data_IF_891477606275
#
_entry.id   IF_891477606275
#
_cell.length_a   1.000
_cell.length_b   1.000
_cell.length_c   1.000
_cell.angle_alpha   90.00
_cell.angle_beta   90.00
_cell.angle_gamma   90.00
#
_symmetry.space_group_name_H-M   'P 1'
#
loop_
_entity.id
_entity.type
_entity.pdbx_description
1 polymer ?
#
# COMPACT_ATOMS: atom_id res chain seq x y z
N UNK A 1 -2.50 -25.47 -21.00
CA UNK A 1 -1.89 -24.42 -19.77
C UNK A 1 -1.20 -23.61 -19.98
N UNK A 2 -0.92 -22.60 -21.36
CA UNK A 2 0.10 -21.80 -21.32
C UNK A 2 0.59 -21.00 -20.22
N UNK A 3 1.70 -21.40 -19.70
CA UNK A 3 2.92 -20.53 -19.19
C UNK A 3 2.54 -19.30 -19.74
N UNK A 4 1.73 -18.25 -19.26
CA UNK A 4 1.69 -16.60 -19.27
C UNK A 4 3.59 -16.88 -19.02
N UNK A 5 4.29 -16.44 -19.95
CA UNK A 5 5.79 -16.01 -19.41
C UNK A 5 5.74 -14.62 -18.06
N UNK A 6 5.53 -15.51 -17.69
CA UNK A 6 5.96 -13.92 -16.28
C UNK A 6 7.24 -13.31 -16.19
N UNK A 7 6.69 -12.24 -16.93
CA UNK A 7 7.16 -10.94 -16.81
C UNK A 7 8.00 -10.56 -15.12
N UNK A 8 9.29 -11.39 -15.16
CA UNK A 8 9.25 -10.94 -13.36
C UNK A 8 10.35 -9.73 -13.53
N UNK A 9 9.46 -8.94 -13.28
CA UNK A 9 9.62 -7.67 -13.50
C UNK A 9 9.87 -7.56 -11.77
N UNK A 10 11.26 -6.36 -11.24
CA UNK A 10 11.93 -6.46 -10.04
C UNK A 10 10.51 -5.49 -9.38
N UNK A 11 10.16 -5.81 -8.39
CA UNK A 11 9.16 -4.86 -7.38
C UNK A 11 9.43 -3.63 -7.10
N UNK A 12 10.56 -2.70 -7.42
CA UNK A 12 10.90 -2.00 -7.86
C UNK A 12 11.05 -1.17 -9.66
N UNK A 13 10.74 -2.26 -9.91
CA UNK A 13 10.16 -1.13 -11.37
C UNK A 13 8.69 -0.74 -11.86
N UNK A 14 7.98 -1.75 -10.65
CA UNK A 14 6.37 -2.24 -11.10
C UNK A 14 5.88 -0.47 -10.34
N UNK A 15 5.16 -0.05 -11.35
CA UNK A 15 4.24 1.65 -10.68
C UNK A 15 3.02 0.76 -10.05
N UNK A 16 2.46 0.09 -10.48
CA UNK A 16 1.34 -0.42 -9.15
C UNK A 16 1.79 -2.08 -8.79
N UNK A 17 1.62 -1.86 -7.21
CA UNK A 17 2.07 -3.01 -6.72
C UNK A 17 0.92 -3.87 -5.82
N UNK A 18 0.65 -5.13 -6.06
CA UNK A 18 -0.28 -5.86 -5.90
C UNK A 18 -0.22 -5.76 -4.09
N UNK A 19 -1.24 -5.88 -3.37
CA UNK A 19 -0.67 -5.94 -1.41
C UNK A 19 0.08 -6.36 -1.17
N UNK A 20 0.35 -8.04 -1.94
CA UNK A 20 1.17 -9.30 -1.52
C UNK A 20 2.67 -8.03 -1.73
N UNK A 21 3.28 -7.84 -2.85
CA UNK A 21 4.37 -6.55 -3.64
C UNK A 21 4.65 -5.70 -2.69
N UNK A 22 3.73 -4.89 -2.46
CA UNK A 22 3.62 -3.70 -1.43
C UNK A 22 4.28 -4.52 0.00
N UNK A 23 3.75 -5.61 0.41
CA UNK A 23 4.32 -5.65 1.87
C UNK A 23 5.66 -6.17 1.95
N UNK A 24 5.78 -7.01 0.69
CA UNK A 24 7.43 -6.65 0.82
C UNK A 24 8.13 -5.77 0.35
N UNK A 25 7.75 -4.59 -0.51
CA UNK A 25 8.81 -3.27 -1.00
C UNK A 25 8.53 -2.57 0.56
N UNK A 26 7.61 -2.58 1.38
CA UNK A 26 7.53 -1.33 1.78
C UNK A 26 7.78 -2.10 3.43
N UNK A 27 7.73 -3.59 3.33
CA UNK A 27 7.52 -3.87 4.63
C UNK A 27 6.48 -3.93 6.07
N UNK A 28 5.33 -3.53 5.20
CA UNK A 28 3.72 -3.84 6.10
C UNK A 28 3.05 -4.95 5.67
N UNK A 29 2.82 -5.11 6.62
CA UNK A 29 1.94 -6.71 7.03
C UNK A 29 0.64 -6.74 6.36
N UNK A 30 0.19 -7.23 5.13
CA UNK A 30 -0.53 -7.57 4.27
C UNK A 30 -1.59 -7.10 4.94
N UNK A 31 -2.45 -7.60 5.41
CA UNK A 31 -3.88 -6.88 6.81
C UNK A 31 -3.85 -5.79 7.20
N UNK A 32 -3.25 -4.84 7.13
CA UNK A 32 -2.93 -3.62 7.96
C UNK A 32 -2.90 -3.03 6.15
N UNK A 33 -2.06 -3.13 5.25
CA UNK A 33 -1.76 -2.77 3.77
C UNK A 33 -3.36 -2.63 3.03
N UNK A 34 -4.22 -3.52 3.54
CA UNK A 34 -5.60 -4.29 3.31
C UNK A 34 -6.45 -3.06 3.49
N UNK A 35 -6.33 -2.65 5.23
CA UNK A 35 -6.79 -2.11 5.93
C UNK A 35 -6.57 -0.38 5.21
N UNK A 36 -5.81 -0.27 5.10
CA UNK A 36 -5.03 1.14 4.71
C UNK A 36 -5.46 1.43 3.16
N UNK A 37 -5.68 0.54 3.03
CA UNK A 37 -6.04 0.55 1.13
C UNK A 37 -7.58 1.18 1.21
N UNK A 38 -8.36 0.34 2.06
CA UNK A 38 -9.72 0.45 2.21
C UNK A 38 -10.19 2.00 2.65
N UNK A 39 -9.57 2.13 3.52
CA UNK A 39 -9.54 3.97 4.40
C UNK A 39 -9.34 4.75 3.30
N UNK A 40 -8.44 4.67 1.97
CA UNK A 40 -7.55 5.83 1.08
C UNK A 40 -7.89 5.04 -0.02
N UNK A 41 -9.03 4.60 -0.55
CA UNK A 41 -9.33 4.44 -2.00
C UNK A 41 -9.30 5.56 -2.99
N UNK A 42 -8.50 5.87 -3.72
CA UNK A 42 -8.38 7.21 -4.67
C UNK A 42 -6.82 8.00 -4.69
N UNK A 43 -6.48 7.84 -3.14
CA UNK A 43 -5.13 8.59 -2.93
C UNK A 43 -4.29 7.99 -3.76
N UNK A 44 -4.13 6.73 -3.04
CA UNK A 44 -2.85 5.78 -3.25
C UNK A 44 -2.96 4.39 -3.19
N UNK A 45 -4.21 3.72 -2.98
CA UNK A 45 -5.05 2.52 -3.34
C UNK A 45 -5.75 2.74 -4.49
N UNK A 46 -5.82 2.02 -5.40
CA UNK A 46 -6.96 1.91 -6.54
C UNK A 46 -7.49 0.32 -6.37
N UNK A 47 -8.51 0.53 -6.02
CA UNK A 47 -9.55 -0.66 -6.14
C UNK A 47 -9.85 -0.87 -7.76
N UNK A 48 -9.19 -2.11 -8.53
CA UNK A 48 -10.04 -2.80 -9.47
C UNK A 48 -10.54 -3.94 -9.01
N UNK A 49 -11.97 -3.99 -8.71
CA UNK A 49 -12.80 -5.15 -8.42
C UNK A 49 -12.57 -5.45 -7.64
N UNK A 50 -12.68 -6.71 -6.86
CA UNK A 50 -12.48 -7.17 -5.54
C UNK A 50 -10.70 -6.96 -5.32
N UNK A 51 -9.88 -6.44 -6.04
CA UNK A 51 -8.21 -6.39 -6.02
C UNK A 51 -8.04 -5.12 -5.35
N UNK A 52 -7.45 -4.56 -4.79
CA UNK A 52 -6.86 -3.76 -4.47
C UNK A 52 -5.56 -3.79 -4.96
N UNK A 53 -5.02 -2.38 -5.57
CA UNK A 53 -3.79 -2.34 -5.77
C UNK A 53 -2.92 -0.89 -5.55
N UNK A 54 -1.69 -0.80 -5.19
CA UNK A 54 -1.13 0.29 -4.36
C UNK A 54 -0.46 0.94 -5.87
N UNK A 55 -0.34 2.58 -5.40
CA UNK A 55 0.32 3.09 -6.70
C UNK A 55 1.51 3.33 -5.90
N UNK A 56 3.05 3.11 -6.01
CA UNK A 56 4.16 3.12 -5.24
C UNK A 56 4.88 4.34 -5.24
N UNK A 57 4.86 5.24 -6.35
CA UNK A 57 4.92 7.05 -5.90
C UNK A 57 3.85 7.08 -5.17
N UNK A 58 2.64 7.13 -5.27
CA UNK A 58 1.95 8.10 -4.12
C UNK A 58 2.34 7.80 -2.96
N UNK A 59 2.18 6.46 -2.63
CA UNK A 59 2.31 5.65 -1.17
C UNK A 59 3.64 5.95 -0.58
N UNK A 60 4.93 6.50 -1.59
CA UNK A 60 6.01 7.02 -1.30
C UNK A 60 5.61 8.55 -0.66
N UNK A 61 5.56 9.23 -1.45
CA UNK A 61 4.91 10.17 -0.86
C UNK A 61 4.15 10.55 0.61
N UNK A 62 3.50 9.51 0.55
CA UNK A 62 2.54 9.45 1.93
C UNK A 62 3.26 9.37 3.05
N UNK A 63 4.21 7.99 2.44
CA UNK A 63 5.11 7.80 3.48
C UNK A 63 5.95 8.86 4.14
N UNK A 64 6.68 9.82 3.42
CA UNK A 64 7.65 11.09 3.17
C UNK A 64 6.58 11.92 4.16
N UNK A 65 5.65 12.09 3.99
CA UNK A 65 4.52 13.33 4.45
C UNK A 65 4.35 12.67 5.84
N UNK A 66 4.12 11.58 5.83
CA UNK A 66 3.78 11.00 7.46
C UNK A 66 4.96 11.20 8.54
N UNK A 67 6.18 11.21 8.07
CA UNK A 67 7.41 11.07 8.16
C UNK A 67 7.49 12.37 8.65
N UNK A 68 7.07 13.86 8.01
CA UNK A 68 7.79 15.00 7.97
C UNK A 68 6.72 15.30 9.16
N UNK A 69 5.84 14.64 9.26
CA UNK A 69 4.71 15.42 10.65
C UNK A 69 5.00 14.78 11.95
N UNK A 70 5.69 15.54 12.94
CA UNK A 70 6.70 15.00 14.04
C UNK A 70 4.81 14.59 14.73
N UNK A 71 5.07 13.44 15.25
CA UNK A 71 3.94 12.58 15.53
C UNK A 71 3.29 13.01 17.20
N UNK A 72 2.37 13.92 16.93
CA UNK A 72 1.49 13.81 18.10
C UNK A 72 0.62 12.67 18.25
N UNK A 73 1.46 12.02 19.01
CA UNK A 73 0.81 10.22 19.85
C UNK A 73 -0.33 10.81 20.12
N UNK A 74 -1.36 11.01 19.21
CA UNK A 74 -3.07 10.62 19.99
C UNK A 74 -3.39 9.24 20.60
N UNK A 75 -2.67 8.95 21.63
CA UNK A 75 -3.33 7.89 22.28
C UNK A 75 -4.92 8.87 22.76
N UNK A 76 -5.45 7.36 22.01
CA UNK A 76 -7.23 7.37 21.84
C UNK A 76 -7.32 5.84 22.05
N UNK A 77 -6.82 5.55 23.86
CA UNK A 77 -7.67 5.06 24.41
C UNK A 77 -8.37 5.38 25.50
N UNK A 78 -10.12 5.06 25.29
CA UNK A 78 -10.79 5.27 26.34
C UNK A 78 -12.05 6.67 25.67
N UNK A 79 -13.61 6.60 25.13
CA UNK A 79 -14.24 5.61 25.71
C UNK A 79 -15.54 6.10 24.53
N UNK A 80 -16.44 5.29 24.65
CA UNK A 80 -17.56 4.84 25.11
C UNK A 80 -18.56 3.48 24.27
#
# INVERSE_FOLDING_TARGET
MTMSKCIDIRTGEKYMLTIKEASVYFGIGIKQLRRMAENNDGSYSLKFGNRFMICRPRFEMYLNDLMSKETTFTENDQEE
#
